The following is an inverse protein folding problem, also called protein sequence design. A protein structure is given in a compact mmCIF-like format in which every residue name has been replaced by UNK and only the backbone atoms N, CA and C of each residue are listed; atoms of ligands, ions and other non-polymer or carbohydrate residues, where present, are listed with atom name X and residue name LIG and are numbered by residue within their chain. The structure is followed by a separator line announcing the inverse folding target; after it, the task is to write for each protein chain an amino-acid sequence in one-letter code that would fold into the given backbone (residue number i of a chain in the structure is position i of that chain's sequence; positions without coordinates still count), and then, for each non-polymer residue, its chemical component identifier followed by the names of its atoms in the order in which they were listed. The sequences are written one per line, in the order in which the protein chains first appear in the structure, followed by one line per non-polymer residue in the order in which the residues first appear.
data_IF_305527918779
#
_entry.id   IF_305527918779
#
_cell.length_a   1.000
_cell.length_b   1.000
_cell.length_c   1.000
_cell.angle_alpha   90.00
_cell.angle_beta   90.00
_cell.angle_gamma   90.00
#
_symmetry.space_group_name_H-M   'P 1'
#
loop_
_entity.id
_entity.type
_entity.pdbx_description
1 polymer ?
#
# COMPACT_ATOMS: atom_id res chain seq x y z
N UNK A 1 25.85 20.05 -16.91
CA UNK A 1 26.05 18.73 -16.94
C UNK A 1 25.93 18.62 -15.09
N UNK A 2 24.70 18.71 -14.35
CA UNK A 2 24.47 18.46 -13.30
C UNK A 2 23.79 16.90 -12.78
N UNK A 3 24.76 15.95 -12.10
CA UNK A 3 24.73 14.55 -11.93
C UNK A 3 23.82 14.33 -10.66
N UNK A 4 23.52 15.26 -9.63
CA UNK A 4 23.42 15.77 -8.26
C UNK A 4 21.79 15.18 -8.73
N UNK A 5 20.55 15.44 -9.57
CA UNK A 5 19.45 16.05 -9.67
C UNK A 5 18.99 13.81 -9.72
N UNK A 6 19.87 13.12 -9.71
CA UNK A 6 19.50 11.87 -9.75
C UNK A 6 19.68 11.04 -8.36
N UNK A 7 20.47 11.66 -7.15
CA UNK A 7 20.50 11.29 -6.27
C UNK A 7 19.43 11.46 -5.73
N UNK A 8 18.83 12.33 -5.10
CA UNK A 8 17.34 13.04 -4.36
C UNK A 8 16.06 11.48 -5.01
N UNK A 9 15.82 11.37 -6.45
CA UNK A 9 15.05 10.20 -6.41
C UNK A 9 15.49 9.26 -5.90
N UNK A 10 16.67 8.69 -6.17
CA UNK A 10 17.40 7.61 -5.73
C UNK A 10 17.18 7.02 -4.37
N UNK A 11 17.53 8.08 -3.32
CA UNK A 11 17.66 8.68 -2.20
C UNK A 11 16.03 7.90 -1.66
N UNK A 12 15.14 8.55 -2.05
CA UNK A 12 13.60 8.79 -1.62
C UNK A 12 13.60 7.20 -2.24
N UNK A 13 13.77 6.84 -3.08
CA UNK A 13 13.12 5.36 -3.42
C UNK A 13 13.59 4.66 -2.44
N UNK A 14 15.02 4.27 -2.26
CA UNK A 14 15.66 3.96 -1.17
C UNK A 14 15.19 3.75 0.31
N UNK A 15 14.43 5.01 0.72
CA UNK A 15 14.04 5.16 1.81
C UNK A 15 12.72 4.96 2.03
N UNK A 16 11.79 5.06 0.71
CA UNK A 16 10.45 4.22 0.83
C UNK A 16 10.77 2.82 0.64
N UNK A 17 11.32 2.50 0.25
CA UNK A 17 11.75 0.73 0.17
C UNK A 17 12.49 0.42 1.46
N UNK A 18 13.26 0.87 2.42
CA UNK A 18 13.94 0.44 3.55
C UNK A 18 12.46 0.41 4.77
N UNK A 19 11.18 0.90 4.25
CA UNK A 19 10.47 1.96 5.59
C UNK A 19 9.48 0.68 5.23
N UNK A 20 8.67 0.60 3.53
CA UNK A 20 7.90 -0.49 3.02
C UNK A 20 8.50 -1.62 3.62
N UNK A 21 9.51 -1.96 3.50
CA UNK A 21 10.17 -3.69 3.79
C UNK A 21 10.07 -3.32 5.22
N UNK A 22 10.57 -2.84 5.95
CA UNK A 22 10.68 -2.80 7.65
C UNK A 22 8.99 -3.00 8.15
N UNK A 23 8.33 -1.99 7.54
CA UNK A 23 6.94 -2.27 8.28
C UNK A 23 6.22 -3.38 7.61
N UNK A 24 6.54 -4.04 6.46
CA UNK A 24 6.10 -5.08 5.85
C UNK A 24 6.36 -6.78 6.61
N UNK A 25 8.06 -6.45 7.16
CA UNK A 25 8.54 -7.68 7.83
C UNK A 25 7.65 -7.67 8.81
N UNK A 26 7.16 -6.92 9.52
CA UNK A 26 6.45 -7.24 10.91
C UNK A 26 5.20 -8.07 10.22
N UNK A 27 4.49 -7.95 9.43
CA UNK A 27 3.31 -8.34 8.83
C UNK A 27 3.56 -9.75 8.59
N UNK A 28 4.54 -9.67 7.79
CA UNK A 28 5.17 -11.18 7.32
C UNK A 28 5.65 -12.54 8.10
N UNK A 29 6.44 -11.73 9.56
CA UNK A 29 6.78 -12.53 10.36
C UNK A 29 5.04 -13.14 11.47
N UNK A 30 4.11 -12.08 11.03
CA UNK A 30 3.25 -12.40 12.31
C UNK A 30 2.14 -13.83 10.97
N UNK A 31 2.54 -13.48 9.48
CA UNK A 31 1.69 -14.44 8.85
C UNK A 31 2.47 -15.94 9.05
N UNK A 32 3.94 -16.08 8.93
CA UNK A 32 4.70 -17.41 9.10
C UNK A 32 4.32 -17.65 10.87
N UNK A 33 4.56 -17.15 12.09
CA UNK A 33 4.12 -17.53 13.36
C UNK A 33 3.00 -18.34 13.17
N UNK A 34 1.88 -17.86 12.47
CA UNK A 34 0.29 -18.29 12.33
C UNK A 34 0.39 -19.47 11.38
N UNK A 35 1.33 -19.27 10.54
CA UNK A 35 1.06 -20.73 9.20
C UNK A 35 1.88 -21.58 9.81
N UNK A 36 2.62 -21.35 10.74
CA UNK A 36 3.68 -22.70 11.50
C UNK A 36 3.05 -23.27 12.47
N UNK A 37 2.33 -22.17 13.07
CA UNK A 37 1.22 -22.73 14.84
C UNK A 37 -0.05 -23.43 14.13
N UNK A 38 -0.30 -23.08 12.75
CA UNK A 38 -1.51 -23.59 11.75
C UNK A 38 -1.83 -25.13 11.00
N UNK A 39 -0.13 -24.99 10.59
CA UNK A 39 0.42 -26.30 10.18
C UNK A 39 0.22 -27.37 11.50
N UNK A 40 -0.16 -27.47 12.55
CA UNK A 40 -0.14 -28.49 13.52
C UNK A 40 -1.98 -28.44 13.97
N UNK A 41 -2.69 -27.63 12.84
CA UNK A 41 -4.07 -27.30 13.45
C UNK A 41 -5.23 -27.66 12.65
N UNK A 42 -4.91 -28.60 12.10
CA UNK A 42 -5.98 -29.09 10.67
C UNK A 42 -6.61 -28.25 9.54
N UNK A 43 -6.98 -29.46 8.80
CA UNK A 43 -7.57 -29.23 7.18
C UNK A 43 -9.18 -28.22 7.65
N UNK A 44 -9.95 -27.97 6.88
CA UNK A 44 -10.99 -27.67 6.24
C UNK A 44 -11.71 -26.67 6.71
N UNK A 45 -12.08 -25.84 5.48
CA UNK A 45 -12.84 -24.71 5.06
C UNK A 45 -12.60 -23.04 5.82
N UNK A 46 -12.69 -23.55 7.06
CA UNK A 46 -12.42 -22.28 7.91
C UNK A 46 -11.26 -21.63 7.48
N UNK A 47 -10.23 -22.11 6.68
CA UNK A 47 -9.09 -21.45 5.97
C UNK A 47 -9.09 -20.64 5.32
N UNK A 48 -10.02 -21.21 4.49
CA UNK A 48 -10.25 -20.38 2.86
C UNK A 48 -10.66 -18.19 3.39
N UNK A 49 -11.52 -18.69 3.84
CA UNK A 49 -12.08 -17.12 4.30
C UNK A 49 -11.56 -16.44 5.11
N UNK A 50 -10.23 -16.55 5.82
CA UNK A 50 -9.48 -16.57 6.60
C UNK A 50 -8.51 -16.22 6.52
N UNK A 51 -7.67 -16.50 5.50
CA UNK A 51 -6.86 -16.20 4.33
C UNK A 51 -6.87 -15.37 3.78
N UNK A 52 -8.33 -15.67 3.03
CA UNK A 52 -9.30 -14.10 2.05
C UNK A 52 -8.92 -13.06 3.39
N UNK A 53 -9.26 -12.80 4.55
CA UNK A 53 -9.12 -11.54 5.39
C UNK A 53 -7.66 -11.18 5.80
N UNK A 54 -7.25 -12.09 5.93
CA UNK A 54 -5.33 -11.38 6.19
C UNK A 54 -4.92 -11.15 5.18
N UNK A 55 -4.96 -11.68 3.89
CA UNK A 55 -5.00 -11.14 2.14
C UNK A 55 -5.35 -9.54 2.17
N UNK A 56 -6.76 -9.39 2.72
CA UNK A 56 -7.74 -7.93 2.81
C UNK A 56 -6.94 -7.01 3.49
N UNK A 57 -6.40 -7.63 4.35
CA UNK A 57 -5.69 -6.76 5.16
C UNK A 57 -4.79 -5.95 4.70
N UNK A 58 -3.66 -7.06 3.89
CA UNK A 58 -2.71 -6.72 3.22
C UNK A 58 -2.64 -5.71 2.77
N UNK A 59 -3.81 -5.93 1.54
CA UNK A 59 -4.09 -5.05 0.30
C UNK A 59 -4.54 -3.97 0.94
N UNK A 60 -5.09 -3.81 1.70
CA UNK A 60 -5.59 -2.58 2.20
C UNK A 60 -4.54 -1.38 3.07
N UNK A 61 -3.42 -2.11 3.68
CA UNK A 61 -2.37 -1.23 4.32
C UNK A 61 -1.51 -1.16 2.90
N UNK A 62 -0.91 -1.70 2.30
CA UNK A 62 -0.45 -1.48 0.31
C UNK A 62 -1.12 -0.49 -0.20
N UNK A 63 -2.21 -0.90 -0.33
CA UNK A 63 -2.90 0.12 -0.56
C UNK A 63 -3.32 2.02 -0.04
N UNK A 64 -3.03 2.07 1.29
CA UNK A 64 -3.05 3.16 2.07
C UNK A 64 -1.63 3.80 1.96
N UNK A 65 -0.46 2.73 2.01
CA UNK A 65 0.84 3.13 2.13
C UNK A 65 1.29 3.69 0.86
N UNK A 66 0.84 3.10 -0.20
CA UNK A 66 0.86 4.15 -1.90
C UNK A 66 0.25 4.83 -1.59
N UNK A 67 -1.19 5.46 -1.35
CA UNK A 67 -1.61 6.58 -1.69
C UNK A 67 -0.86 7.35 -0.59
N UNK A 68 0.15 7.67 0.29
CA UNK A 68 0.48 8.35 1.12
C UNK A 68 1.96 8.29 0.47
N UNK A 69 2.37 7.50 0.36
CA UNK A 69 3.66 7.58 -0.61
C UNK A 69 3.91 8.57 -1.77
N UNK A 70 2.20 8.48 -2.61
CA UNK A 70 1.95 9.09 -3.88
C UNK A 70 1.79 11.02 -3.26
N UNK A 71 1.27 11.48 -1.72
CA UNK A 71 1.41 12.59 -1.77
C UNK A 71 2.83 13.04 -1.10
N UNK A 72 3.56 12.17 -0.39
CA UNK A 72 4.67 12.71 -0.03
C UNK A 72 5.88 12.86 -1.14
N UNK A 73 5.86 12.01 -2.62
CA UNK A 73 6.58 12.20 -3.35
C UNK A 73 6.52 13.42 -4.18
N UNK A 74 5.01 13.66 -4.32
CA UNK A 74 4.38 14.99 -5.03
C UNK A 74 4.75 16.20 -3.88
N UNK A 75 4.41 16.23 -2.99
CA UNK A 75 5.01 17.28 -1.89
C UNK A 75 6.71 17.62 -2.16
N UNK A 76 7.06 16.53 -2.28
CA UNK A 76 8.65 16.54 -2.16
C UNK A 76 8.99 16.70 -3.72
N UNK A 77 8.72 17.05 -4.48
CA UNK A 77 9.05 17.12 -6.42
C UNK A 77 8.20 18.88 -6.56
N UNK A 78 7.39 19.51 -5.72
CA UNK A 78 6.56 20.07 -5.95
C UNK A 78 7.14 21.48 -5.00
N UNK A 79 7.29 21.21 -3.45
CA UNK A 79 7.50 21.69 -2.80
C UNK A 79 6.14 22.15 -1.97
N UNK A 80 5.11 21.82 -2.55
CA UNK A 80 3.78 22.62 -2.02
C UNK A 80 2.65 21.30 -1.75
N UNK A 81 2.56 21.37 -0.39
CA UNK A 81 2.08 20.31 0.26
C UNK A 81 0.45 20.38 0.60
N UNK A 82 0.32 21.82 -0.03
CA UNK A 82 -1.47 22.04 0.25
C UNK A 82 -2.40 21.79 -1.25
N UNK A 83 -1.25 22.42 -2.52
CA UNK A 83 -1.38 20.96 -3.82
C UNK A 83 -1.34 20.59 -3.83
N UNK A 84 -0.35 19.69 -3.05
CA UNK A 84 -0.02 17.90 -3.16
C UNK A 84 -1.48 17.48 -2.57
N UNK A 85 -1.70 17.91 -1.40
CA UNK A 85 -3.65 17.04 -0.85
C UNK A 85 -4.39 17.54 -2.00
N UNK A 86 -4.52 18.54 -2.22
CA UNK A 86 -5.63 19.10 -3.50
C UNK A 86 -5.30 17.96 -4.63
N UNK A 87 -4.77 17.50 -5.31
CA UNK A 87 -4.00 16.53 -6.40
C UNK A 87 -4.58 15.22 -5.73
N UNK A 88 -4.12 14.72 -4.35
CA UNK A 88 -4.47 13.60 -3.67
C UNK A 88 -6.05 13.37 -3.55
N UNK A 89 -6.87 14.64 -3.38
CA UNK A 89 -8.28 14.58 -3.39
C UNK A 89 -8.97 14.15 -4.76
N UNK A 90 -8.57 14.76 -5.95
CA UNK A 90 -9.17 14.57 -7.26
C UNK A 90 -8.78 13.07 -7.82
N UNK A 91 -7.98 12.45 -7.20
CA UNK A 91 -7.19 11.45 -7.38
C UNK A 91 -8.10 10.42 -6.38
N UNK A 92 -8.52 10.57 -5.25
CA UNK A 92 -9.33 9.88 -4.53
C UNK A 92 -10.61 9.94 -5.15
N UNK A 93 -11.18 11.05 -5.40
CA UNK A 93 -12.57 10.92 -6.24
C UNK A 93 -12.51 10.48 -7.35
N UNK A 94 -11.60 10.03 -8.31
CA UNK A 94 -11.76 9.46 -9.60
C UNK A 94 -11.75 7.97 -8.87
N UNK A 95 -10.97 7.58 -7.54
CA UNK A 95 -10.81 6.14 -7.84
C UNK A 95 -11.59 5.87 -7.24
N UNK A 96 -12.93 6.97 -6.49
CA UNK A 96 -14.40 5.97 -6.04
C UNK A 96 -15.96 6.16 -7.31
N UNK A 97 -15.28 7.31 -7.86
CA UNK A 97 -16.67 7.13 -8.83
C UNK A 97 -16.27 6.10 -10.22
N UNK A 98 -15.00 5.22 -10.05
CA UNK A 98 -14.69 4.42 -10.74
C UNK A 98 -15.62 3.31 -9.81
N UNK A 99 -14.70 3.23 -9.10
CA UNK A 99 -15.16 1.67 -8.17
C UNK A 99 -17.08 1.99 -8.23
N UNK A 100 -17.24 3.05 -7.64
CA UNK A 100 -19.37 3.08 -7.99
C UNK A 100 -19.60 2.66 -9.86
N UNK A 101 -18.77 2.91 -10.45
CA UNK A 101 -19.58 2.17 -11.41
C UNK A 101 -19.33 1.10 -12.47
N UNK A 102 -18.20 0.41 -11.70
CA UNK A 102 -18.00 -1.14 -11.66
C UNK A 102 -18.45 -1.89 -10.97
N UNK A 103 -19.09 -1.37 -9.63
CA UNK A 103 -19.92 -1.74 -8.47
C UNK A 103 -21.64 -2.13 -9.63
N UNK A 104 -22.32 -0.70 -9.95
CA UNK A 104 -23.40 -0.65 -10.89
C UNK A 104 -22.91 -1.86 -12.28
N UNK A 105 -21.99 -1.89 -12.79
CA UNK A 105 -22.06 -2.83 -13.75
C UNK A 105 -22.02 -4.13 -13.51
N UNK A 106 -21.79 -4.57 -12.53
CA UNK A 106 -21.60 -5.97 -11.96
C UNK A 106 -22.98 -6.58 -11.19
N UNK A 107 -24.12 -5.39 -11.17
CA UNK A 107 -24.96 -5.83 -10.87
C UNK A 107 -26.56 -5.83 -12.22
#
# INVERSE_FOLDING_TARGET
MQPLSFLGPLLSGLALLAVSTAVGAGAMRKLVHVYEAKHELKQGSAGFLRTIAGWSWIAIWAMATWFFATIIGDWGASGDLDGAIARSWLRLEILLHIASALSDADS
#
